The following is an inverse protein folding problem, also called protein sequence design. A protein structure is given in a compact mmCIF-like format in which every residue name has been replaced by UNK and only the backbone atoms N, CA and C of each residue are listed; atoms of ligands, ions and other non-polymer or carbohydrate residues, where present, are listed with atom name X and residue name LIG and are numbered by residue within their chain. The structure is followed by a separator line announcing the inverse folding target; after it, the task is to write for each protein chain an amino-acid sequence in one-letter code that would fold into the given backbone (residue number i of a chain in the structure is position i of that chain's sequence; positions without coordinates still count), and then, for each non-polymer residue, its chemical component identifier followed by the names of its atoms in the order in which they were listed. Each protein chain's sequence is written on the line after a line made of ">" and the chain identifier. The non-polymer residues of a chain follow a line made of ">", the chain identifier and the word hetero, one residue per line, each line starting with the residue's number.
data_IF_181487420789
#
_entry.id   IF_181487420789
#
_cell.length_a   1.000
_cell.length_b   1.000
_cell.length_c   1.000
_cell.angle_alpha   90.00
_cell.angle_beta   90.00
_cell.angle_gamma   90.00
#
_symmetry.space_group_name_H-M   'P 1'
#
loop_
_entity.id
_entity.type
_entity.pdbx_description
1 polymer ?
#
# COMPACT_ATOMS: atom_id res chain seq x y z
N UNK A 1 -18.70 -22.08 12.59
CA UNK A 1 -17.91 -21.47 11.66
C UNK A 1 -16.92 -20.73 11.99
N UNK A 2 -15.47 -20.98 12.15
CA UNK A 2 -14.60 -20.86 12.85
C UNK A 2 -14.52 -19.23 12.29
N UNK A 3 -14.75 -17.98 13.03
CA UNK A 3 -14.43 -16.70 12.94
C UNK A 3 -12.93 -16.22 12.60
N UNK A 4 -12.78 -16.43 11.30
CA UNK A 4 -11.10 -15.99 11.34
C UNK A 4 -10.61 -14.31 11.74
N UNK A 5 -9.92 -14.73 12.66
CA UNK A 5 -9.73 -13.77 13.23
C UNK A 5 -8.67 -13.30 12.44
N UNK A 6 -8.77 -11.57 11.69
CA UNK A 6 -8.27 -11.17 10.46
C UNK A 6 -6.88 -10.09 11.93
N UNK A 7 -5.37 -11.07 11.73
CA UNK A 7 -4.10 -10.74 12.47
C UNK A 7 -3.95 -9.43 11.72
N UNK A 8 -3.33 -8.38 11.93
CA UNK A 8 -2.60 -7.39 11.28
C UNK A 8 -0.99 -8.16 11.12
N UNK A 9 -1.02 -7.82 9.87
CA UNK A 9 0.11 -7.71 9.17
C UNK A 9 1.61 -6.85 9.94
N UNK A 10 2.78 -7.88 10.32
CA UNK A 10 3.79 -7.08 11.35
C UNK A 10 3.07 -6.09 12.03
N UNK A 11 2.27 -6.56 13.26
CA UNK A 11 2.08 -5.73 14.11
C UNK A 11 2.66 -5.25 15.09
N UNK A 12 3.60 -6.18 15.64
CA UNK A 12 4.54 -5.57 16.51
C UNK A 12 5.47 -4.94 16.35
N UNK A 13 6.18 -5.90 15.00
CA UNK A 13 7.41 -5.23 14.53
C UNK A 13 7.50 -3.86 14.06
N UNK A 14 6.02 -3.77 13.06
CA UNK A 14 5.55 -1.84 12.79
C UNK A 14 6.03 -0.97 13.92
N UNK A 15 5.01 -1.05 14.52
CA UNK A 15 5.09 -0.37 16.01
C UNK A 15 6.13 -0.27 16.65
N UNK A 16 6.81 -1.20 17.00
CA UNK A 16 8.03 -1.12 17.75
C UNK A 16 9.06 -0.40 16.93
N UNK A 17 8.95 -0.83 15.59
CA UNK A 17 10.00 0.14 14.95
C UNK A 17 9.77 1.66 14.89
N UNK A 18 8.46 1.81 14.66
CA UNK A 18 8.01 3.50 15.08
C UNK A 18 8.30 4.08 16.20
N UNK A 19 9.07 3.25 17.43
CA UNK A 19 9.49 3.65 18.33
C UNK A 19 8.55 4.97 19.30
N UNK A 20 7.24 4.60 19.23
CA UNK A 20 6.12 5.72 19.83
C UNK A 20 6.54 5.87 21.13
N UNK A 21 5.89 7.79 21.13
CA UNK A 21 6.83 8.61 22.36
C UNK A 21 5.26 8.75 22.62
N UNK A 22 4.95 8.85 23.90
CA UNK A 22 3.52 8.42 25.15
C UNK A 22 3.01 9.82 24.25
N UNK A 23 3.72 11.00 24.32
CA UNK A 23 3.28 12.40 24.32
C UNK A 23 3.35 12.63 22.69
N UNK A 24 3.61 11.99 21.60
CA UNK A 24 4.36 12.28 19.82
C UNK A 24 2.93 12.32 19.57
N UNK A 25 3.17 13.20 18.22
CA UNK A 25 2.05 13.06 16.89
C UNK A 25 2.43 11.81 15.77
N UNK A 26 1.61 10.89 15.72
CA UNK A 26 1.89 9.56 14.78
C UNK A 26 0.54 10.14 13.86
N UNK A 27 0.89 9.60 12.22
CA UNK A 27 0.08 9.02 11.03
C UNK A 27 0.21 7.74 10.97
N UNK A 28 -1.46 7.26 11.26
CA UNK A 28 -1.58 5.54 10.24
C UNK A 28 -1.94 5.73 9.11
N UNK A 29 -1.46 6.10 7.78
CA UNK A 29 -1.91 6.19 6.49
C UNK A 29 -2.58 5.26 6.18
N UNK A 30 -2.59 4.78 6.58
CA UNK A 30 -3.38 3.22 6.02
C UNK A 30 -4.89 2.44 7.09
N UNK A 31 -5.42 3.38 7.79
CA UNK A 31 -6.32 2.43 8.78
C UNK A 31 -6.86 0.79 8.45
N UNK A 32 -7.44 0.38 7.42
CA UNK A 32 -7.89 -0.89 7.31
C UNK A 32 -9.21 -1.18 8.66
N UNK A 33 -8.95 -1.66 9.15
CA UNK A 33 -9.16 -2.58 10.62
C UNK A 33 -9.16 -2.06 11.85
N UNK A 34 -7.95 -0.68 11.56
CA UNK A 34 -7.65 -0.30 12.66
C UNK A 34 -6.34 -0.97 13.93
N UNK A 35 -5.93 -2.19 13.01
CA UNK A 35 -4.61 -2.97 14.21
C UNK A 35 -3.98 -2.32 14.70
N UNK A 36 -3.22 -1.41 13.50
CA UNK A 36 -2.19 -0.54 13.90
C UNK A 36 -2.45 0.74 14.93
N UNK A 37 -3.69 1.35 14.34
CA UNK A 37 -4.27 2.43 15.02
C UNK A 37 -4.29 2.24 16.59
N UNK A 38 -5.06 0.93 17.11
CA UNK A 38 -5.29 0.50 18.18
C UNK A 38 -3.81 0.23 18.88
N UNK A 39 -2.51 -0.59 18.30
CA UNK A 39 -1.21 -0.57 19.09
C UNK A 39 -0.53 0.39 19.44
N UNK A 40 -0.83 1.68 18.36
CA UNK A 40 -0.16 2.80 18.48
C UNK A 40 -0.86 4.11 19.25
N UNK A 41 -2.47 3.94 19.56
CA UNK A 41 -3.13 4.92 20.73
C UNK A 41 -2.87 3.93 21.40
N UNK A 42 -2.69 2.58 22.32
CA UNK A 42 -2.17 2.16 23.43
C UNK A 42 -0.75 2.41 24.00
N UNK A 43 0.25 2.97 22.94
CA UNK A 43 1.49 3.56 23.60
C UNK A 43 1.38 4.86 23.87
N UNK A 44 0.23 5.70 23.47
CA UNK A 44 -0.09 7.16 23.79
C UNK A 44 -1.08 7.82 24.70
N UNK A 45 -0.04 8.78 25.60
CA UNK A 45 -0.92 9.11 26.65
C UNK A 45 -1.64 10.70 26.36
N UNK A 46 -0.83 11.86 26.17
CA UNK A 46 -1.08 12.99 25.73
C UNK A 46 -0.28 13.42 24.11
N UNK A 47 -0.01 12.56 23.45
CA UNK A 47 -0.07 12.29 22.42
C UNK A 47 -1.33 12.14 21.22
N UNK A 48 -0.95 12.58 19.89
CA UNK A 48 -2.16 12.57 19.02
C UNK A 48 -1.72 11.34 17.78
N UNK A 49 -2.90 10.79 16.95
CA UNK A 49 -2.87 9.74 16.27
C UNK A 49 -4.30 10.42 15.03
N UNK A 50 -3.46 10.36 13.66
CA UNK A 50 -4.53 10.67 12.68
C UNK A 50 -4.32 9.24 11.92
N UNK A 51 -5.04 9.31 11.32
CA UNK A 51 -5.40 7.65 10.79
C UNK A 51 -6.44 7.95 9.75
N UNK A 52 -5.63 7.64 8.32
CA UNK A 52 -6.02 8.14 6.92
C UNK A 52 -6.33 6.77 6.44
N UNK A 53 -8.20 6.47 6.06
CA UNK A 53 -8.56 5.69 4.62
C UNK A 53 -9.18 6.02 3.64
N UNK A 54 -8.70 5.94 2.29
CA UNK A 54 -9.75 5.97 1.28
C UNK A 54 -10.61 5.45 1.07
N UNK A 55 -11.25 4.92 1.85
CA UNK A 55 -12.20 3.58 2.09
C UNK A 55 -12.77 3.69 2.62
N UNK A 56 -14.07 4.33 2.53
CA UNK A 56 -15.13 4.98 3.67
C UNK A 56 -15.98 3.41 4.61
N UNK A 57 -15.97 2.28 4.31
CA UNK A 57 -16.12 1.25 4.53
C UNK A 57 -14.80 1.32 6.03
N UNK A 58 -13.44 1.26 5.71
CA UNK A 58 -13.22 1.17 6.70
C UNK A 58 -12.99 2.17 7.93
N UNK A 59 -13.65 3.47 7.70
CA UNK A 59 -13.74 4.22 8.80
C UNK A 59 -14.76 4.22 8.97
N UNK A 60 -16.01 3.33 8.31
CA UNK A 60 -17.05 3.23 9.40
C UNK A 60 -17.13 2.21 9.64
N UNK A 61 -15.96 1.44 9.61
CA UNK A 61 -16.24 0.28 10.63
C UNK A 61 -15.27 0.50 11.95
N UNK A 62 -14.08 1.23 11.64
CA UNK A 62 -13.25 1.38 13.22
C UNK A 62 -14.06 2.37 13.73
N UNK A 63 -14.70 3.38 13.30
CA UNK A 63 -15.78 4.39 13.78
C UNK A 63 -16.66 3.37 14.93
N UNK A 64 -17.49 2.46 14.40
CA UNK A 64 -18.46 1.78 14.82
C UNK A 64 -17.56 0.98 16.20
N UNK A 65 -16.20 -0.01 15.57
CA UNK A 65 -15.78 -0.44 16.88
C UNK A 65 -15.29 0.02 17.72
N UNK A 66 -14.80 0.95 18.07
CA UNK A 66 -14.62 1.99 18.77
C UNK A 66 -15.88 2.87 19.48
N UNK A 67 -17.04 2.73 18.81
CA UNK A 67 -17.86 3.49 19.29
C UNK A 67 -17.67 5.13 19.45
N UNK A 68 -17.30 4.77 20.76
CA UNK A 68 -16.82 6.55 20.90
C UNK A 68 -15.44 6.65 20.60
N UNK A 69 -14.53 7.48 19.96
CA UNK A 69 -13.52 7.72 19.44
C UNK A 69 -12.36 8.11 20.85
N UNK A 70 -11.31 7.59 21.16
CA UNK A 70 -10.19 8.31 21.51
C UNK A 70 -9.96 10.11 21.11
N UNK A 71 -9.70 10.62 22.13
CA UNK A 71 -9.52 12.25 22.03
C UNK A 71 -7.95 12.36 21.21
N UNK A 72 -7.55 11.04 21.38
CA UNK A 72 -6.05 10.83 20.61
C UNK A 72 -6.20 10.79 19.16
N UNK A 73 -7.76 10.14 18.62
CA UNK A 73 -7.46 9.76 17.44
C UNK A 73 -8.59 10.64 16.77
N UNK A 74 -7.86 10.90 15.37
CA UNK A 74 -8.50 11.65 14.49
C UNK A 74 -8.45 10.53 12.99
N UNK A 75 -9.93 10.61 12.89
CA UNK A 75 -10.02 9.78 11.26
C UNK A 75 -10.42 10.92 10.40
N UNK A 76 -9.15 10.62 8.93
CA UNK A 76 -9.64 11.25 7.92
C UNK A 76 -9.96 10.07 6.96
N UNK A 77 -10.68 10.79 6.44
CA UNK A 77 -11.03 9.79 4.85
C UNK A 77 -10.86 10.46 3.94
N UNK A 78 -9.50 10.35 3.72
CA UNK A 78 -8.95 10.85 2.24
C UNK A 78 -7.44 9.57 2.02
N UNK A 79 -7.22 9.90 1.10
CA UNK A 79 -5.89 9.40 0.19
C UNK A 79 -4.84 9.77 0.89
N UNK A 80 -3.55 8.98 1.06
CA UNK A 80 -2.37 9.34 2.13
C UNK A 80 -1.20 10.26 0.84
N UNK A 81 -1.84 10.57 -0.59
CA UNK A 81 -1.33 11.35 -1.25
C UNK A 81 -1.64 12.52 -0.98
N UNK A 82 -2.57 12.99 0.07
CA UNK A 82 -3.07 14.47 0.53
C UNK A 82 -2.63 14.42 2.08
N UNK A 83 -1.56 13.77 2.12
CA UNK A 83 -0.59 13.58 3.89
C UNK A 83 -0.39 15.30 4.42
N UNK A 84 0.01 15.73 3.34
CA UNK A 84 0.22 17.34 3.48
C UNK A 84 -0.50 18.30 4.09
N UNK A 85 -2.02 18.02 3.05
CA UNK A 85 -2.34 19.17 3.08
C UNK A 85 -3.75 18.51 4.10
N UNK A 86 -3.82 17.86 4.46
CA UNK A 86 -4.73 17.06 5.22
C UNK A 86 -4.06 17.16 6.81
N UNK A 87 -3.19 17.45 7.43
CA UNK A 87 -2.48 17.45 8.03
C UNK A 87 -2.19 19.05 8.42
N UNK A 88 -2.27 20.12 7.55
CA UNK A 88 -1.84 21.55 7.61
C UNK A 88 -3.41 21.90 8.53
N UNK A 89 -4.64 21.42 7.50
CA UNK A 89 -6.28 21.37 7.84
C UNK A 89 -6.40 21.43 9.36
N UNK A 90 -5.32 20.23 10.31
CA UNK A 90 -5.77 19.60 11.25
C UNK A 90 -4.64 21.06 12.22
N UNK A 91 -3.93 21.69 11.95
CA UNK A 91 -2.82 22.72 12.26
C UNK A 91 -1.87 21.74 12.79
N UNK A 92 -1.12 20.32 12.07
CA UNK A 92 -0.04 19.77 12.46
C UNK A 92 0.90 19.93 10.98
N UNK A 93 2.12 20.40 11.61
CA UNK A 93 3.60 20.87 10.50
C UNK A 93 4.24 19.53 10.62
N UNK A 94 4.34 18.91 11.96
CA UNK A 94 5.54 17.95 11.89
C UNK A 94 4.85 16.85 12.35
N UNK A 95 5.38 15.88 12.24
CA UNK A 95 4.99 14.01 13.08
C UNK A 95 6.18 13.50 13.80
N UNK A 96 6.45 12.77 14.26
CA UNK A 96 7.20 11.99 15.43
C UNK A 96 6.98 10.70 14.56
N UNK A 97 5.89 10.25 13.94
CA UNK A 97 6.46 9.19 13.13
C UNK A 97 5.07 8.68 11.95
N UNK A 98 5.48 7.91 10.94
CA UNK A 98 4.30 7.68 10.17
C UNK A 98 4.17 6.23 9.59
N UNK A 99 3.46 5.79 9.78
CA UNK A 99 2.97 3.96 9.34
C UNK A 99 2.19 3.65 7.62
N UNK A 100 2.55 3.15 7.09
CA UNK A 100 2.22 2.63 5.83
C UNK A 100 1.93 1.48 5.91
N UNK A 101 0.76 0.62 5.76
CA UNK A 101 0.32 -0.86 5.63
C UNK A 101 -0.02 -0.87 4.88
N UNK A 102 0.75 -0.96 3.22
CA UNK A 102 0.28 -0.85 1.43
C UNK A 102 -0.83 -1.97 1.20
N UNK A 103 -1.33 -2.04 0.54
CA UNK A 103 -2.04 -2.91 -0.51
C UNK A 103 -3.67 -3.00 -0.03
N UNK A 104 -4.26 -3.92 0.45
CA UNK A 104 -5.92 -3.91 0.08
C UNK A 104 -5.94 -4.59 1.11
N UNK A 105 -7.14 -4.24 2.04
CA UNK A 105 -7.69 -4.59 3.30
C UNK A 105 -8.20 -5.74 3.12
N UNK A 106 -8.68 -6.99 4.12
CA UNK A 106 -9.49 -7.94 4.04
C UNK A 106 -10.80 -7.82 3.55
N UNK A 107 -11.36 -6.91 3.93
CA UNK A 107 -12.85 -6.71 3.68
C UNK A 107 -12.90 -6.15 2.14
N UNK A 108 -12.01 -5.53 1.48
CA UNK A 108 -11.92 -4.86 0.08
C UNK A 108 -11.65 -6.43 -1.00
N UNK A 109 -10.84 -7.28 -0.36
CA UNK A 109 -10.90 -8.60 -0.88
C UNK A 109 -12.31 -9.69 -0.39
N UNK A 110 -12.71 -9.57 0.41
CA UNK A 110 -13.64 -10.49 1.03
C UNK A 110 -14.84 -10.30 1.00
N UNK A 111 -15.22 -8.80 0.44
CA UNK A 111 -16.30 -8.86 -0.54
C UNK A 111 -16.34 -8.78 -2.07
N UNK A 112 -16.99 -9.38 -1.81
CA UNK A 112 -17.40 -10.17 -3.40
C UNK A 112 -17.41 -9.02 -4.36
N UNK A 113 -18.50 -8.14 -4.21
CA UNK A 113 -18.78 -7.32 -5.18
C UNK A 113 -18.06 -5.92 -4.98
N UNK A 114 -16.94 -5.83 -4.78
CA UNK A 114 -15.89 -5.11 -4.92
C UNK A 114 -14.75 -5.29 -6.06
N UNK A 115 -15.03 -6.45 -6.40
CA UNK A 115 -14.50 -7.29 -7.72
C UNK A 115 -13.01 -7.10 -7.54
N UNK A 116 -11.96 -6.99 -5.95
CA UNK A 116 -10.88 -7.28 -6.12
C UNK A 116 -10.28 -8.92 -6.12
N UNK A 117 -10.78 -9.60 -5.82
CA UNK A 117 -10.85 -11.12 -6.00
C UNK A 117 -11.32 -11.83 -7.46
N UNK A 118 -10.20 -12.14 -8.65
CA UNK A 118 -10.49 -13.35 -8.95
C UNK A 118 -11.21 -14.85 -8.93
N UNK A 119 -11.50 -14.77 -7.28
CA UNK A 119 -12.13 -16.25 -7.20
C UNK A 119 -13.56 -16.16 -7.16
N UNK A 120 -14.42 -14.84 -7.06
CA UNK A 120 -16.04 -14.61 -7.33
C UNK A 120 -15.93 -14.34 -8.69
N UNK A 121 -17.19 -14.27 -8.81
CA UNK A 121 -17.81 -13.58 -9.86
C UNK A 121 -18.71 -12.47 -9.55
N UNK A 122 -17.94 -11.51 -9.65
CA UNK A 122 -18.48 -10.02 -9.36
C UNK A 122 -17.79 -8.96 -10.26
N UNK A 123 -18.90 -8.19 -10.37
CA UNK A 123 -18.84 -6.66 -10.99
C UNK A 123 -17.07 -6.33 -11.03
N UNK A 124 -16.89 -5.91 -12.06
CA UNK A 124 -15.16 -4.59 -12.54
C UNK A 124 -15.49 -3.85 -11.39
N UNK A 125 -15.00 -3.54 -10.52
CA UNK A 125 -14.75 -2.70 -10.32
C UNK A 125 -13.35 -1.86 -9.18
N UNK A 126 -13.08 -2.47 -8.42
CA UNK A 126 -11.58 -2.44 -7.88
C UNK A 126 -11.63 -1.09 -7.44
N UNK A 127 -11.98 -0.33 -6.88
CA UNK A 127 -11.77 0.81 -6.66
C UNK A 127 -11.76 0.81 -4.96
N UNK A 128 -10.46 1.54 -4.33
CA UNK A 128 -10.53 1.52 -2.99
C UNK A 128 -11.63 2.78 -2.44
N UNK A 129 -11.43 4.44 -3.23
CA UNK A 129 -12.26 5.21 -3.46
C UNK A 129 -13.65 4.99 -3.85
N UNK A 130 -15.07 4.73 -3.74
CA UNK A 130 -16.08 4.51 -4.55
C UNK A 130 -16.15 5.77 -4.80
N UNK A 131 -16.09 7.07 -4.74
CA UNK A 131 -16.03 8.29 -4.97
C UNK A 131 -15.42 8.81 -6.35
N UNK A 132 -14.41 8.14 -6.94
CA UNK A 132 -14.00 8.38 -7.85
C UNK A 132 -14.44 7.06 -9.43
N UNK A 133 -14.45 7.98 -10.27
CA UNK A 133 -15.00 7.23 -11.64
C UNK A 133 -14.22 6.17 -12.26
N UNK A 134 -13.03 6.37 -11.84
CA UNK A 134 -11.82 5.09 -12.49
C UNK A 134 -12.51 4.05 -12.15
N UNK A 135 -12.55 3.08 -12.46
CA UNK A 135 -12.98 1.50 -11.54
C UNK A 135 -12.63 0.73 -13.28
N UNK A 136 -12.58 -0.80 -12.63
CA UNK A 136 -11.69 -1.66 -13.42
C UNK A 136 -12.64 -2.10 -14.83
N UNK A 137 -13.66 -1.84 -15.00
CA UNK A 137 -14.76 -1.67 -16.31
C UNK A 137 -14.41 -1.29 -16.92
N UNK A 138 -13.94 0.40 -16.56
CA UNK A 138 -13.95 1.41 -17.95
C UNK A 138 -12.56 1.22 -18.33
N UNK A 139 -11.56 0.73 -17.22
CA UNK A 139 -9.88 0.25 -17.74
C UNK A 139 -9.86 -0.94 -18.54
N UNK A 140 -10.55 -1.77 -18.81
CA UNK A 140 -10.51 -3.14 -19.31
C UNK A 140 -11.18 -2.60 -20.96
N UNK A 141 -12.18 -1.90 -20.86
CA UNK A 141 -13.08 -1.80 -21.72
C UNK A 141 -13.04 -0.40 -22.89
N UNK A 142 -12.02 0.39 -21.52
CA UNK A 142 -12.05 1.69 -22.91
C UNK A 142 -10.61 2.07 -22.99
N UNK A 143 -9.74 1.56 -22.46
CA UNK A 143 -8.43 1.88 -22.49
C UNK A 143 -7.79 1.43 -23.56
N UNK A 144 -6.53 2.24 -24.55
CA UNK A 144 -6.05 1.83 -25.88
C UNK A 144 -5.72 0.05 -25.36
N UNK A 145 -5.26 -0.63 -26.34
CA UNK A 145 -4.15 -1.81 -26.13
C UNK A 145 -2.94 -1.39 -25.39
N UNK A 146 -2.20 -0.79 -26.38
CA UNK A 146 -1.06 -0.32 -25.88
C UNK A 146 -1.00 0.52 -24.47
N UNK A 147 -1.87 0.92 -23.66
CA UNK A 147 -1.80 1.24 -22.44
C UNK A 147 -2.58 0.00 -21.55
N UNK A 148 -2.78 -0.99 -22.12
CA UNK A 148 -3.48 -2.24 -21.15
C UNK A 148 -1.90 -2.99 -21.40
N UNK A 149 -1.34 -2.97 -22.13
CA UNK A 149 -0.24 -3.55 -22.17
C UNK A 149 0.84 -3.34 -21.51
N UNK A 150 1.19 -1.89 -21.57
CA UNK A 150 1.63 -0.95 -20.29
C UNK A 150 1.51 -1.59 -19.03
N UNK A 151 -0.03 -1.53 -18.48
CA UNK A 151 -0.07 -1.62 -16.84
C UNK A 151 0.62 -2.91 -16.83
N UNK A 152 -0.22 -4.08 -17.61
CA UNK A 152 0.11 -5.52 -17.34
C UNK A 152 1.80 -5.82 -17.44
N UNK A 153 2.22 -5.33 -18.04
CA UNK A 153 3.76 -5.20 -18.15
C UNK A 153 4.05 -4.46 -17.08
N UNK A 154 4.11 -3.59 -16.81
CA UNK A 154 4.97 -2.78 -15.33
C UNK A 154 4.12 -3.37 -14.45
N UNK A 155 2.76 -3.06 -14.15
CA UNK A 155 2.19 -3.70 -12.68
C UNK A 155 2.41 -4.80 -12.27
N UNK A 156 1.71 -5.34 -13.44
CA UNK A 156 1.77 -6.60 -13.04
C UNK A 156 2.79 -7.72 -13.26
N UNK A 157 4.33 -7.06 -13.97
CA UNK A 157 5.22 -8.03 -14.61
C UNK A 157 4.74 -9.40 -15.29
N UNK A 158 3.85 -8.54 -16.15
CA UNK A 158 2.87 -9.96 -16.73
C UNK A 158 3.77 -10.30 -17.94
N UNK A 159 4.56 -11.73 -18.19
CA UNK A 159 5.14 -11.64 -19.70
C UNK A 159 4.36 -11.80 -20.53
N UNK A 160 3.15 -12.18 -20.67
CA UNK A 160 2.28 -12.28 -21.71
C UNK A 160 1.13 -11.60 -21.77
N UNK A 161 1.76 -9.99 -21.29
CA UNK A 161 0.92 -8.79 -21.58
C UNK A 161 0.03 -8.42 -22.86
N UNK A 162 0.82 -8.77 -23.83
CA UNK A 162 0.33 -8.67 -25.52
C UNK A 162 -0.69 -8.97 -25.75
N UNK A 163 -0.62 -10.87 -25.84
CA UNK A 163 -1.54 -11.51 -25.36
C UNK A 163 -2.84 -11.27 -25.10
N UNK A 164 -2.43 -11.28 -23.66
CA UNK A 164 -3.71 -10.69 -22.66
C UNK A 164 -4.23 -9.31 -23.46
N UNK A 165 -4.35 -8.96 -23.62
CA UNK A 165 -4.34 -7.06 -24.06
C UNK A 165 -5.00 -7.62 -25.22
N UNK A 166 -4.53 -8.25 -26.85
CA UNK A 166 -5.28 -8.43 -27.42
C UNK A 166 -6.52 -9.56 -27.34
N UNK A 167 -6.57 -10.33 -26.50
CA UNK A 167 -7.95 -10.60 -26.11
C UNK A 167 -8.90 -10.40 -25.76
N UNK A 168 -8.59 -9.06 -24.81
CA UNK A 168 -9.70 -8.03 -24.66
C UNK A 168 -9.80 -7.36 -25.04
N UNK A 169 -9.05 -6.75 -26.24
CA UNK A 169 -9.43 -6.15 -26.93
C UNK A 169 -10.42 -6.83 -28.36
N UNK A 170 -9.74 -7.97 -28.54
CA UNK A 170 -11.31 -8.31 -29.45
C UNK A 170 -12.79 -8.98 -28.72
N UNK A 171 -12.73 -9.04 -27.55
CA UNK A 171 -14.14 -9.53 -26.70
C UNK A 171 -14.77 -8.29 -26.63
N UNK A 172 -13.93 -7.13 -26.38
CA UNK A 172 -14.92 -6.41 -25.74
C UNK A 172 -15.68 -4.97 -27.04
N UNK A 173 -15.46 -5.80 -28.45
CA UNK A 173 -15.97 -5.34 -29.66
C UNK A 173 -16.98 -5.84 -30.13
N UNK A 174 -17.08 -7.36 -29.12
CA UNK A 174 -18.38 -8.31 -29.23
C UNK A 174 -19.27 -7.44 -28.25
N UNK A 175 -18.78 -7.84 -27.04
CA UNK A 175 -19.58 -7.47 -25.89
C UNK A 175 -18.54 -6.58 -24.62
N UNK A 176 -19.01 -5.91 -24.01
CA UNK A 176 -18.57 -5.00 -22.95
C UNK A 176 -18.16 -6.28 -21.81
N UNK A 177 -17.17 -6.62 -21.15
CA UNK A 177 -16.60 -7.05 -20.60
C UNK A 177 -16.70 -6.34 -18.96
N UNK A 178 -18.02 -7.27 -18.04
CA UNK A 178 -18.46 -6.63 -16.97
C UNK A 178 -17.74 -7.01 -15.54
N UNK A 179 -17.91 -8.70 -15.91
CA UNK A 179 -17.15 -9.74 -14.79
C UNK A 179 -15.81 -9.61 -14.47
N UNK A 180 -15.85 -10.10 -13.12
CA UNK A 180 -14.40 -10.68 -12.91
C UNK A 180 -13.87 -11.98 -13.86
N UNK A 181 -15.28 -12.75 -13.97
CA UNK A 181 -14.89 -14.26 -14.14
C UNK A 181 -14.43 -13.92 -15.79
N UNK A 182 -16.00 -13.14 -16.53
CA UNK A 182 -15.52 -13.12 -18.03
C UNK A 182 -13.51 -12.60 -18.15
N UNK A 183 -12.78 -11.39 -17.43
CA UNK A 183 -12.10 -11.30 -17.36
C UNK A 183 -10.98 -12.25 -16.78
N UNK A 184 -11.34 -13.28 -16.20
CA UNK A 184 -10.14 -14.41 -15.70
C UNK A 184 -10.21 -15.11 -16.79
N UNK A 185 -10.99 -15.72 -17.81
CA UNK A 185 -11.64 -16.77 -18.84
C UNK A 185 -10.73 -15.72 -20.00
N UNK A 186 -10.61 -14.88 -20.28
CA UNK A 186 -9.86 -14.00 -21.41
C UNK A 186 -8.03 -14.16 -20.99
N UNK A 187 -8.19 -13.74 -19.68
CA UNK A 187 -6.70 -14.18 -19.34
C UNK A 187 -6.02 -15.12 -19.52
N UNK A 188 -6.75 -16.47 -19.30
CA UNK A 188 -6.70 -17.55 -18.95
C UNK A 188 -6.17 -18.00 -20.63
N UNK A 189 -7.25 -17.25 -21.81
CA UNK A 189 -6.56 -17.63 -23.21
C UNK A 189 -5.61 -17.01 -23.56
N UNK A 190 -5.18 -15.95 -23.22
CA UNK A 190 -4.22 -15.19 -23.57
C UNK A 190 -2.35 -16.02 -22.84
N UNK A 191 -2.60 -16.87 -21.92
CA UNK A 191 -1.77 -17.16 -21.11
C UNK A 191 -1.65 -19.20 -21.99
N UNK A 192 -0.30 -19.30 -22.71
CA UNK A 192 -0.14 -20.84 -22.77
C UNK A 192 -0.59 -21.49 -21.71
N UNK A 193 -1.14 -22.82 -22.67
CA UNK A 193 -1.77 -24.03 -21.31
C UNK A 193 -0.55 -24.18 -20.81
N UNK A 194 0.76 -24.58 -20.85
CA UNK A 194 2.07 -24.32 -20.62
C UNK A 194 2.52 -24.08 -19.41
N UNK A 195 2.31 -23.01 -19.41
CA UNK A 195 2.85 -21.73 -18.40
C UNK A 195 1.66 -21.80 -17.33
N UNK A 196 0.17 -21.80 -17.99
CA UNK A 196 -0.61 -22.22 -16.69
C UNK A 196 0.02 -22.85 -16.09
N UNK A 197 -0.06 -24.17 -15.81
CA UNK A 197 0.32 -25.21 -15.15
C UNK A 197 1.23 -24.92 -14.08
N UNK A 198 2.55 -23.87 -14.28
CA UNK A 198 3.42 -23.63 -13.29
C UNK A 198 3.68 -22.26 -12.94
N UNK A 199 3.25 -22.09 -11.40
CA UNK A 199 3.17 -20.74 -10.89
C UNK A 199 1.64 -20.67 -10.28
N UNK A 200 1.21 -19.40 -9.54
CA UNK A 200 -0.23 -19.09 -9.00
C UNK A 200 -1.02 -19.34 -10.41
N UNK A 201 -2.00 -18.59 -9.33
CA UNK A 201 -3.40 -18.21 -10.52
C UNK A 201 -3.32 -17.49 -11.40
N UNK A 202 -3.54 -17.53 -12.64
CA UNK A 202 -3.17 -16.70 -14.03
C UNK A 202 -3.69 -15.52 -13.65
N UNK A 203 -4.70 -14.90 -13.10
CA UNK A 203 -4.98 -14.04 -13.33
C UNK A 203 -4.37 -12.70 -12.34
N UNK A 204 -3.79 -13.53 -11.26
CA UNK A 204 -2.97 -12.76 -10.17
C UNK A 204 -2.84 -11.40 -10.80
N UNK A 205 -1.36 -11.40 -11.73
CA UNK A 205 -0.70 -10.32 -12.19
C UNK A 205 -1.52 -9.72 -12.71
N UNK A 206 -2.54 -9.81 -13.29
CA UNK A 206 -2.97 -8.53 -14.29
C UNK A 206 -4.22 -8.44 -13.17
N UNK A 207 -5.03 -8.70 -12.49
CA UNK A 207 -5.69 -8.04 -11.31
C UNK A 207 -5.25 -7.32 -10.43
N UNK A 208 -3.67 -7.14 -10.01
CA UNK A 208 -2.68 -6.81 -9.23
C UNK A 208 -2.37 -5.11 -10.28
N UNK A 209 -2.38 -5.26 -11.89
CA UNK A 209 -1.94 -4.48 -12.27
C UNK A 209 -3.20 -3.24 -13.12
N UNK A 210 -4.41 -3.96 -12.91
CA UNK A 210 -5.62 -2.95 -13.10
C UNK A 210 -5.56 -2.41 -11.53
N UNK A 211 -5.82 -3.45 -10.78
CA UNK A 211 -5.61 -2.54 -9.14
C UNK A 211 -4.72 -1.45 -8.89
N UNK A 212 -3.68 -1.79 -9.47
CA UNK A 212 -2.89 -0.40 -9.02
C UNK A 212 -3.15 0.36 -10.23
N UNK A 213 -3.36 0.35 -11.55
CA UNK A 213 -4.30 1.59 -12.29
C UNK A 213 -5.37 2.39 -11.74
N UNK A 214 -6.18 1.42 -11.60
CA UNK A 214 -7.68 1.77 -10.80
C UNK A 214 -7.25 3.04 -9.97
N UNK A 215 -6.47 2.56 -8.66
CA UNK A 215 -6.05 3.47 -7.81
C UNK A 215 -5.13 4.11 -7.29
N UNK A 216 -4.27 4.27 -8.83
CA UNK A 216 -2.87 5.18 -9.03
C UNK A 216 -2.10 4.92 -7.36
N UNK A 217 -1.73 3.53 -7.03
CA UNK A 217 -1.15 2.97 -5.88
C UNK A 217 0.55 3.69 -5.76
N UNK A 218 0.55 3.27 -6.75
CA UNK A 218 2.26 3.77 -7.20
C UNK A 218 2.71 5.41 -7.04
N UNK A 219 1.98 5.72 -7.73
CA UNK A 219 2.29 7.31 -7.95
C UNK A 219 1.49 7.70 -6.29
N UNK A 220 0.55 7.44 -5.94
CA UNK A 220 0.03 8.18 -4.57
C UNK A 220 1.15 7.68 -3.56
N UNK A 221 1.60 6.48 -2.98
CA UNK A 221 2.82 6.34 -2.34
C UNK A 221 3.99 7.10 -2.81
N UNK A 222 4.60 7.29 -4.26
CA UNK A 222 5.42 8.10 -4.07
C UNK A 222 5.30 9.21 -3.27
N UNK A 223 4.05 10.08 -3.83
CA UNK A 223 4.37 11.57 -3.65
C UNK A 223 3.92 11.32 -2.16
N UNK A 224 3.04 10.42 -1.20
CA UNK A 224 2.89 10.29 -0.48
C UNK A 224 4.16 10.23 0.91
N UNK A 225 5.16 9.55 0.27
CA UNK A 225 6.37 9.33 0.91
C UNK A 225 7.75 10.86 0.69
N UNK A 226 7.45 11.37 -0.28
CA UNK A 226 8.49 12.79 -0.16
C UNK A 226 7.43 13.88 0.62
N UNK A 227 6.20 13.57 1.07
CA UNK A 227 5.78 14.03 1.87
C UNK A 227 6.29 13.96 3.73
N UNK A 228 6.02 12.63 3.44
CA UNK A 228 6.49 12.33 4.64
C UNK A 228 7.78 13.00 4.69
N UNK A 229 8.69 12.44 4.29
CA UNK A 229 10.11 12.98 4.39
C UNK A 229 10.20 14.53 4.70
N UNK A 230 9.35 15.42 4.64
CA UNK A 230 9.56 16.58 4.49
C UNK A 230 8.84 17.28 6.46
N UNK A 231 7.85 15.99 6.38
CA UNK A 231 6.85 16.07 7.50
C UNK A 231 7.51 15.72 8.69
N UNK A 232 8.26 14.84 8.64
CA UNK A 232 8.80 13.86 9.93
C UNK A 232 10.38 15.06 10.88
N UNK A 233 9.63 14.60 12.46
CA UNK A 233 10.73 15.55 13.13
C UNK A 233 11.98 14.80 12.95
N UNK A 234 12.73 15.09 13.73
CA UNK A 234 14.30 14.45 13.75
C UNK A 234 14.08 13.77 15.15
N UNK A 235 14.63 12.08 14.86
CA UNK A 235 14.38 11.10 15.65
C UNK A 235 13.03 10.25 15.30
N UNK A 236 11.74 10.88 14.60
CA UNK A 236 11.23 10.25 14.33
C UNK A 236 11.42 9.41 12.74
N UNK A 237 10.25 8.35 12.66
CA UNK A 237 10.17 7.32 12.27
C UNK A 237 9.30 7.39 10.80
N UNK A 238 9.88 6.39 9.38
CA UNK A 238 8.85 6.58 8.40
C UNK A 238 8.85 4.64 8.67
N UNK A 239 8.29 4.08 8.96
CA UNK A 239 7.38 2.29 8.50
C UNK A 239 6.51 1.85 7.15
N UNK A 240 6.97 1.25 6.76
CA UNK A 240 6.31 1.12 5.33
C UNK A 240 6.58 -0.58 5.20
N UNK A 241 5.10 -1.35 5.50
CA UNK A 241 4.73 -2.56 4.98
C UNK A 241 4.60 -2.72 3.76
N UNK A 242 5.41 -3.21 3.21
CA UNK A 242 4.74 -3.65 1.24
C UNK A 242 4.42 -5.30 1.08
N UNK A 243 3.77 -5.44 0.32
CA UNK A 243 3.21 -6.72 -0.29
C UNK A 243 3.60 -7.17 -1.40
N UNK A 244 3.83 -6.25 -2.58
CA UNK A 244 4.58 -6.48 -4.03
C UNK A 244 5.84 -5.71 -4.40
N UNK A 245 6.30 -6.11 -5.33
CA UNK A 245 7.78 -5.97 -5.51
C UNK A 245 8.04 -4.52 -6.13
N UNK A 246 7.09 -3.92 -6.87
CA UNK A 246 7.03 -2.24 -6.95
C UNK A 246 6.88 -1.49 -5.94
N UNK A 247 6.35 -2.03 -4.68
CA UNK A 247 6.09 -1.03 -3.79
C UNK A 247 7.18 -1.21 -2.95
N UNK A 248 7.90 -2.29 -2.23
CA UNK A 248 9.13 -2.37 -2.04
C UNK A 248 10.35 -2.25 -2.86
N UNK A 249 10.23 -1.81 -4.03
CA UNK A 249 11.64 -1.40 -4.87
C UNK A 249 11.04 0.44 -4.78
N UNK A 250 9.96 0.66 -4.98
CA UNK A 250 9.76 2.23 -4.48
C UNK A 250 10.57 2.75 -3.22
N UNK A 251 10.12 1.94 -2.27
CA UNK A 251 10.59 2.41 -0.85
C UNK A 251 12.00 2.19 -0.84
N UNK A 252 12.67 0.80 -1.07
CA UNK A 252 13.80 0.92 -0.88
C UNK A 252 14.67 1.77 -1.58
N UNK A 253 14.45 2.29 -2.78
CA UNK A 253 15.13 3.24 -3.81
C UNK A 253 14.92 4.90 -2.93
N UNK A 254 13.57 5.30 -3.03
CA UNK A 254 13.78 6.65 -1.79
C UNK A 254 14.41 6.49 -0.78
N UNK A 255 14.17 5.60 0.23
CA UNK A 255 14.72 5.49 1.23
C UNK A 255 16.39 5.72 1.29
N UNK A 256 16.84 4.39 0.11
CA UNK A 256 18.29 4.84 -0.29
C UNK A 256 18.83 6.30 -0.44
N UNK A 257 18.38 7.04 -1.57
CA UNK A 257 18.26 8.24 -1.77
C UNK A 257 18.90 9.27 -0.80
N UNK A 258 17.84 9.37 0.40
CA UNK A 258 18.12 9.76 1.50
C UNK A 258 18.76 9.39 2.61
N UNK A 259 19.27 8.42 2.39
CA UNK A 259 20.19 7.92 3.25
C UNK A 259 21.92 7.93 3.19
N UNK A 260 21.91 8.02 1.79
CA UNK A 260 22.96 7.81 1.02
C UNK A 260 23.50 9.27 1.09
N UNK A 261 25.71 9.35 1.31
CA UNK A 261 26.23 10.36 1.34
C UNK A 261 26.14 10.81 -0.40
N UNK A 262 25.56 11.71 -0.55
CA UNK A 262 25.67 12.42 -2.02
C UNK A 262 26.94 13.12 -2.38
N UNK A 263 27.15 13.14 -3.52
CA UNK A 263 28.02 14.07 -4.36
C UNK A 263 29.66 14.50 -3.81
N UNK A 264 29.97 13.26 -2.77
CA UNK A 264 31.47 13.11 -2.37
C UNK A 264 32.40 12.54 -3.19
N UNK A 265 33.28 13.36 -3.62
CA UNK A 265 34.61 12.68 -4.43
C UNK A 265 35.39 11.22 -3.64
N UNK A 266 35.82 10.37 -4.02
CA UNK A 266 35.54 8.83 -3.94
C UNK A 266 37.05 9.69 -3.06
N UNK A 267 37.31 9.03 -2.00
CA UNK A 267 39.10 9.04 -1.00
C UNK A 267 38.98 10.04 -0.25
N UNK A 268 38.37 11.17 0.14
CA UNK A 268 37.87 11.65 1.14
C UNK A 268 37.79 11.24 2.89
N UNK A 269 39.19 11.51 3.68
CA UNK A 269 39.41 11.50 4.90
C UNK A 269 38.03 11.84 5.88
N UNK A 270 37.29 12.09 5.29
CA UNK A 270 36.28 13.32 6.44
C UNK A 270 34.97 13.45 5.35
N UNK A 271 34.12 12.70 5.41
CA UNK A 271 32.97 13.46 4.80
C UNK A 271 32.42 14.66 5.45
N UNK A 272 32.25 15.98 4.65
CA UNK A 272 31.76 16.88 4.72
C UNK A 272 30.23 16.78 6.13
N UNK A 273 30.19 17.25 6.92
CA UNK A 273 28.68 17.24 7.35
C UNK A 273 27.60 18.05 6.75
N UNK A 274 27.78 19.10 5.69
CA UNK A 274 26.96 19.33 4.66
C UNK A 274 26.58 18.12 3.38
N UNK A 275 27.61 17.08 3.14
CA UNK A 275 27.06 16.22 2.85
C UNK A 275 26.96 14.77 3.37
N UNK A 276 26.72 14.55 4.87
CA UNK A 276 25.63 13.55 5.68
C UNK A 276 24.70 13.82 5.28
N UNK A 277 23.68 12.17 5.02
CA UNK A 277 22.43 12.16 5.20
C UNK A 277 21.67 12.37 5.88
N UNK A 278 20.71 13.29 5.79
CA UNK A 278 19.12 13.78 7.29
C UNK A 278 18.58 12.51 7.61
N UNK A 279 18.81 11.30 6.94
CA UNK A 279 18.12 10.24 7.39
C UNK A 279 19.02 8.95 7.36
N UNK A 280 18.51 7.80 8.10
CA UNK A 280 19.38 6.82 8.47
C UNK A 280 18.11 5.51 8.40
N UNK A 281 18.82 4.71 7.58
CA UNK A 281 17.94 3.42 7.72
C UNK A 281 17.95 2.41 9.16
N UNK A 282 17.20 2.08 9.59
CA UNK A 282 16.82 1.53 10.46
C UNK A 282 16.80 0.18 10.69
N UNK A 283 16.63 -0.67 9.60
CA UNK A 283 17.19 -2.10 8.68
C UNK A 283 17.66 -2.10 7.47
N UNK A 284 18.59 -2.53 7.07
CA UNK A 284 19.31 -2.77 5.79
C UNK A 284 18.52 -3.62 5.32
N UNK A 285 18.06 -4.57 5.82
CA UNK A 285 17.46 -5.75 5.26
C UNK A 285 15.94 -5.49 5.64
N UNK A 286 15.01 -5.63 4.55
CA UNK A 286 13.36 -5.75 5.36
C UNK A 286 13.53 -6.77 6.72
N UNK A 287 12.77 -6.30 7.69
CA UNK A 287 11.79 -6.90 8.44
C UNK A 287 11.08 -7.78 7.57
N UNK A 288 10.98 -9.28 8.20
CA UNK A 288 10.05 -10.33 7.69
C UNK A 288 9.37 -10.92 8.29
N UNK A 289 7.64 -11.28 8.48
CA UNK A 289 7.35 -11.68 9.23
C UNK A 289 7.64 -13.31 9.92
N UNK A 290 7.47 -13.29 10.86
CA UNK A 290 7.93 -14.64 11.80
C UNK A 290 7.53 -16.00 11.49
N UNK A 291 8.10 -17.02 11.64
CA UNK A 291 7.45 -18.15 11.31
C UNK A 291 6.05 -18.53 11.72
N UNK A 292 5.70 -17.93 13.01
CA UNK A 292 4.91 -18.33 13.68
C UNK A 292 3.43 -17.18 13.21
N UNK A 293 3.32 -15.88 12.42
CA UNK A 293 2.79 -14.74 12.24
C UNK A 293 2.39 -15.91 10.34
N UNK A 294 3.36 -16.63 9.73
CA UNK A 294 2.93 -17.24 8.47
C UNK A 294 2.48 -18.31 8.55
N UNK A 295 2.60 -19.10 9.68
CA UNK A 295 1.69 -20.35 9.91
C UNK A 295 0.26 -19.87 9.78
N UNK A 296 0.27 -18.75 10.75
CA UNK A 296 -1.37 -18.49 10.99
C UNK A 296 -2.12 -17.43 10.17
N UNK A 297 -1.16 -16.78 9.56
CA UNK A 297 -1.72 -15.26 8.55
C UNK A 297 -1.38 -15.90 7.29
N UNK A 298 -1.77 -16.39 6.00
CA UNK A 298 -0.94 -16.43 4.93
C UNK A 298 -1.01 -15.10 3.95
N UNK A 299 -1.71 -13.67 4.36
CA UNK A 299 -1.35 -12.60 3.90
C UNK A 299 0.02 -11.75 3.82
N UNK A 300 0.07 -12.71 5.36
CA UNK A 300 1.62 -11.72 5.58
C UNK A 300 2.99 -12.66 4.25
N UNK A 301 2.50 -13.62 3.75
CA UNK A 301 3.83 -14.09 2.99
C UNK A 301 4.91 -13.52 2.04
N UNK A 302 4.32 -12.23 1.51
CA UNK A 302 4.75 -11.57 0.96
C UNK A 302 5.26 -9.95 1.42
N UNK A 303 5.04 -9.94 2.67
CA UNK A 303 5.25 -8.59 3.63
C UNK A 303 6.53 -8.33 3.88
N UNK A 304 6.82 -7.29 3.51
CA UNK A 304 8.20 -6.92 3.85
C UNK A 304 8.13 -5.18 4.50
N UNK A 305 8.68 -4.99 6.20
CA UNK A 305 8.62 -3.79 6.75
C UNK A 305 10.21 -3.09 6.58
N UNK A 306 10.12 -1.79 5.95
CA UNK A 306 11.54 -1.23 6.13
C UNK A 306 11.04 0.08 7.12
N UNK A 307 12.36 0.73 7.69
CA UNK A 307 12.36 1.72 8.41
C UNK A 307 12.89 2.58 7.96
N UNK A 308 12.96 3.76 8.00
CA UNK A 308 14.02 5.19 8.00
C UNK A 308 13.38 5.85 9.30
N UNK A 309 14.67 7.07 9.59
CA UNK A 309 14.66 7.63 10.87
C UNK A 309 15.36 9.04 10.23
N UNK A 310 14.54 10.11 10.97
CA UNK A 310 15.60 10.99 10.41
C UNK A 310 16.52 11.50 11.29
N UNK A 311 17.92 12.43 10.98
CA UNK A 311 18.59 12.27 12.06
C UNK A 311 18.72 13.53 12.35
N UNK A 312 19.08 14.49 11.14
CA UNK A 312 19.49 15.93 10.82
C UNK A 312 18.13 16.39 10.59
N UNK A 313 18.15 17.63 10.52
CA UNK A 313 17.12 18.74 9.63
C UNK A 313 17.94 19.27 8.36
#
# INVERSE_FOLDING_TARGET
>A
MTEFKHETVLLKEATAALAVKPAGTYVDATLGRGGHTRQILNQLTAGRLIAFDQDEAAIATVTADFGTLPKQLTLVHRNFRDLTDALTTLGITEVDGILYDLGVSSPQFDDSKRGFSYRFDAPLDMRMDQRQTLDAKTIVNEWPYADLVRIFSRYGEEHFSKQIARRIEQARTVQPITTTFQLVELIKAGIPAKARRTGGHPAKKVFQAIRIAVNDELSALESSLEQALKLINVGGRISVITFQSLEDRLVKTMFKEVSSVQDVPRGLPVIPASAQPNYRLVNRKPILPSEEELAVNHRAHSAKLRVIEKIHD
#
